data_IF_368622576253
#
_entry.id   IF_368622576253
#
_cell.length_a   1.000
_cell.length_b   1.000
_cell.length_c   1.000
_cell.angle_alpha   90.00
_cell.angle_beta   90.00
_cell.angle_gamma   90.00
#
_symmetry.space_group_name_H-M   'P 1'
#
loop_
_entity.id
_entity.type
_entity.pdbx_description
1 polymer ?
#
# COMPACT_ATOMS: atom_id res chain seq x y z
N UNK A 1 -15.77 -37.74 1.99
CA UNK A 1 -16.15 -36.34 1.08
C UNK A 1 -17.28 -36.27 1.32
N UNK A 2 -17.76 -34.77 1.37
CA UNK A 2 -19.22 -34.74 1.25
C UNK A 2 -18.83 -33.30 0.43
N UNK A 3 -18.60 -32.77 -0.54
CA UNK A 3 -18.83 -31.65 -1.30
C UNK A 3 -20.24 -31.26 -1.72
N UNK A 4 -20.95 -30.56 -0.58
CA UNK A 4 -22.19 -29.54 -0.59
C UNK A 4 -21.88 -28.38 -1.70
N UNK A 5 -22.51 -29.50 -2.98
CA UNK A 5 -22.47 -27.90 -4.17
C UNK A 5 -23.40 -28.03 -3.96
N UNK A 6 -23.97 -26.29 -3.59
CA UNK A 6 -25.42 -25.53 -3.62
C UNK A 6 -25.62 -25.00 -5.23
N UNK A 7 -26.58 -25.65 -5.45
CA UNK A 7 -27.18 -25.43 -7.03
C UNK A 7 -27.88 -24.46 -7.04
N UNK A 8 -28.12 -23.30 -7.13
CA UNK A 8 -28.90 -22.23 -7.21
C UNK A 8 -29.38 -22.34 -8.71
N UNK A 9 -30.75 -23.19 -8.84
CA UNK A 9 -31.41 -22.46 -9.84
C UNK A 9 -32.00 -21.24 -10.11
N UNK A 10 -31.50 -20.68 -11.57
CA UNK A 10 -31.70 -19.52 -11.96
C UNK A 10 -33.19 -19.51 -12.94
N UNK A 11 -34.28 -19.01 -12.19
CA UNK A 11 -35.77 -19.16 -12.45
C UNK A 11 -36.12 -18.21 -13.27
N UNK A 12 -36.30 -18.45 -14.87
CA UNK A 12 -36.76 -17.21 -15.75
C UNK A 12 -37.80 -16.42 -15.13
N UNK A 13 -38.07 -15.14 -15.28
CA UNK A 13 -38.93 -14.52 -14.85
C UNK A 13 -40.26 -14.64 -16.46
N UNK A 14 -41.45 -14.98 -16.06
CA UNK A 14 -42.09 -14.52 -16.90
C UNK A 14 -42.91 -13.35 -17.57
N UNK A 15 -42.62 -13.19 -19.19
CA UNK A 15 -43.10 -12.65 -20.39
C UNK A 15 -44.04 -11.51 -19.68
N UNK A 16 -43.06 -10.11 -20.77
CA UNK A 16 -43.47 -8.47 -20.81
C UNK A 16 -45.65 -9.21 -20.98
N UNK A 17 -46.11 -8.74 -20.84
CA UNK A 17 -47.51 -8.49 -20.79
C UNK A 17 -47.35 -6.42 -20.93
N UNK A 18 -47.32 -5.96 -21.91
CA UNK A 18 -46.88 -4.46 -21.91
C UNK A 18 -48.91 -3.61 -21.94
N UNK A 19 -49.91 -3.71 -20.86
CA UNK A 19 -50.64 -3.11 -20.63
C UNK A 19 -50.69 -1.57 -20.06
N UNK A 20 -50.82 -0.77 -20.57
CA UNK A 20 -50.67 0.49 -20.40
C UNK A 20 -52.23 1.12 -20.02
N UNK A 21 -52.87 0.44 -19.18
CA UNK A 21 -54.28 0.71 -18.45
C UNK A 21 -53.99 2.14 -17.48
N UNK A 22 -54.04 3.15 -18.28
CA UNK A 22 -54.00 3.93 -17.28
C UNK A 22 -55.48 4.25 -16.59
N UNK A 23 -55.54 3.53 -15.28
CA UNK A 23 -56.65 3.91 -14.26
C UNK A 23 -56.47 4.94 -13.36
N UNK A 24 -57.35 6.11 -13.92
CA UNK A 24 -57.28 7.71 -13.22
C UNK A 24 -58.10 7.29 -11.73
N UNK A 25 -57.41 6.93 -10.88
CA UNK A 25 -57.36 6.74 -9.74
C UNK A 25 -57.71 8.31 -8.90
N UNK A 26 -58.96 8.55 -9.23
CA UNK A 26 -59.71 9.68 -8.43
C UNK A 26 -60.29 9.41 -7.40
N UNK A 27 -59.89 9.78 -5.85
CA UNK A 27 -60.42 9.81 -5.12
C UNK A 27 -61.73 10.64 -5.01
N UNK A 28 -62.69 9.03 -4.54
CA UNK A 28 -64.62 9.50 -4.48
C UNK A 28 -64.83 10.84 -3.71
N UNK A 29 -64.40 10.46 -2.01
CA UNK A 29 -64.27 11.61 -1.33
C UNK A 29 -63.96 13.03 -1.73
N UNK A 30 -63.18 13.46 -2.42
CA UNK A 30 -62.19 14.61 -2.28
C UNK A 30 -61.65 15.17 -4.34
N UNK A 31 -62.04 14.14 -5.03
CA UNK A 31 -61.88 14.50 -6.03
C UNK A 31 -60.11 15.03 -6.89
N UNK A 32 -59.33 15.21 -6.22
CA UNK A 32 -58.15 15.48 -6.25
C UNK A 32 -57.46 14.39 -7.19
N UNK A 33 -56.88 14.66 -8.64
CA UNK A 33 -56.31 14.61 -9.43
C UNK A 33 -54.44 13.44 -8.76
N UNK A 34 -54.46 12.49 -8.25
CA UNK A 34 -53.66 11.84 -7.42
C UNK A 34 -52.75 11.53 -8.37
N UNK A 35 -53.18 11.22 -9.79
CA UNK A 35 -51.90 10.72 -10.70
C UNK A 35 -50.68 11.94 -10.89
N UNK A 36 -50.61 12.35 -10.43
CA UNK A 36 -49.14 13.49 -10.51
C UNK A 36 -48.18 13.13 -9.37
N UNK A 37 -48.79 13.47 -8.00
CA UNK A 37 -47.85 13.07 -6.86
C UNK A 37 -47.25 12.05 -6.97
N UNK A 38 -48.51 10.75 -6.74
CA UNK A 38 -47.70 9.13 -6.76
C UNK A 38 -46.99 8.64 -7.67
N UNK A 39 -47.28 9.52 -9.26
CA UNK A 39 -46.38 8.91 -10.31
C UNK A 39 -44.93 9.15 -9.76
N UNK A 40 -44.49 11.24 -9.54
CA UNK A 40 -43.21 11.62 -8.97
C UNK A 40 -42.73 10.73 -8.14
N UNK A 41 -43.22 10.29 -7.04
CA UNK A 41 -42.89 9.18 -5.89
C UNK A 41 -42.31 7.94 -6.02
N UNK A 42 -43.23 7.37 -7.35
CA UNK A 42 -43.48 6.18 -8.01
C UNK A 42 -41.56 6.20 -8.51
N UNK A 43 -41.37 7.17 -9.61
CA UNK A 43 -40.52 7.03 -10.32
C UNK A 43 -38.90 7.70 -9.26
N UNK A 44 -39.39 8.52 -8.40
CA UNK A 44 -38.13 8.38 -7.45
C UNK A 44 -37.60 7.15 -6.72
N UNK A 45 -38.90 6.52 -6.64
CA UNK A 45 -38.46 5.04 -5.57
C UNK A 45 -38.09 4.15 -7.15
N UNK A 46 -38.50 3.86 -8.33
CA UNK A 46 -37.69 3.54 -9.50
C UNK A 46 -36.83 3.87 -9.45
N UNK A 47 -36.09 4.57 -9.87
CA UNK A 47 -34.45 5.21 -9.64
C UNK A 47 -34.15 5.15 -8.66
N UNK A 48 -34.47 4.41 -7.16
CA UNK A 48 -33.80 4.27 -5.68
C UNK A 48 -33.66 2.77 -6.25
N UNK A 49 -34.49 2.17 -6.66
CA UNK A 49 -34.36 0.17 -6.88
C UNK A 49 -33.53 0.31 -7.92
N UNK A 50 -33.24 0.76 -8.92
CA UNK A 50 -32.27 1.05 -10.19
C UNK A 50 -31.07 1.09 -9.63
N UNK A 51 -30.34 2.12 -8.83
CA UNK A 51 -29.33 2.61 -8.23
C UNK A 51 -29.11 1.53 -7.07
N UNK A 52 -29.60 0.67 -6.24
CA UNK A 52 -29.31 -0.02 -5.46
C UNK A 52 -29.26 -1.75 -5.88
N UNK A 53 -29.68 -1.84 -7.02
CA UNK A 53 -29.39 -2.99 -7.86
C UNK A 53 -27.88 -2.71 -8.45
N UNK A 54 -27.87 -1.07 -9.20
CA UNK A 54 -25.99 -1.23 -9.71
C UNK A 54 -25.45 -1.37 -8.76
N UNK A 55 -25.57 -0.74 -7.52
CA UNK A 55 -24.68 -0.92 -6.32
C UNK A 55 -24.72 -2.65 -5.99
N UNK A 56 -25.70 -3.45 -5.82
CA UNK A 56 -25.35 -4.83 -5.47
C UNK A 56 -24.89 -5.55 -6.60
N UNK A 57 -24.86 -5.12 -7.54
CA UNK A 57 -24.37 -5.46 -8.51
C UNK A 57 -22.86 -5.59 -8.86
N UNK A 58 -22.23 -4.06 -8.57
CA UNK A 58 -21.08 -3.58 -8.14
C UNK A 58 -20.40 -4.75 -7.20
N UNK A 59 -21.15 -4.32 -5.84
CA UNK A 59 -20.50 -5.43 -4.92
C UNK A 59 -20.42 -6.73 -4.68
N UNK A 60 -21.50 -7.50 -5.70
CA UNK A 60 -21.28 -8.80 -6.48
C UNK A 60 -20.11 -9.23 -7.19
N UNK A 61 -20.05 -8.60 -7.97
CA UNK A 61 -18.76 -8.26 -9.71
C UNK A 61 -17.38 -8.10 -8.49
N UNK A 62 -17.45 -7.39 -7.01
CA UNK A 62 -16.46 -7.31 -6.41
C UNK A 62 -16.09 -8.54 -5.49
N UNK A 63 -16.86 -9.03 -4.88
CA UNK A 63 -17.18 -9.92 -4.12
C UNK A 63 -16.60 -11.57 -4.64
N UNK A 64 -17.45 -11.48 -6.07
CA UNK A 64 -16.43 -12.55 -6.96
C UNK A 64 -14.95 -12.37 -7.40
N UNK A 65 -14.90 -11.56 -7.59
CA UNK A 65 -12.94 -10.74 -7.59
C UNK A 65 -12.24 -10.69 -6.65
N UNK A 66 -13.03 -10.48 -5.68
CA UNK A 66 -12.44 -11.25 -4.42
C UNK A 66 -12.03 -12.56 -4.03
N UNK A 67 -12.66 -13.83 -4.08
CA UNK A 67 -12.92 -15.22 -4.59
C UNK A 67 -12.04 -15.60 -5.43
N UNK A 68 -11.67 -14.83 -6.26
CA UNK A 68 -10.97 -15.40 -7.75
C UNK A 68 -9.59 -15.17 -7.19
N UNK A 69 -9.10 -13.65 -6.38
CA UNK A 69 -7.95 -13.58 -5.30
C UNK A 69 -7.80 -14.71 -4.28
N UNK A 70 -8.79 -15.58 -3.82
CA UNK A 70 -8.56 -16.54 -2.63
C UNK A 70 -8.07 -17.54 -3.39
N UNK A 71 -8.74 -18.24 -4.42
CA UNK A 71 -8.55 -19.15 -5.40
C UNK A 71 -7.02 -19.43 -5.77
N UNK A 72 -6.32 -17.88 -6.19
CA UNK A 72 -4.74 -17.23 -6.66
C UNK A 72 -4.07 -17.83 -5.53
N UNK A 73 -4.44 -17.27 -4.68
CA UNK A 73 -3.67 -17.49 -2.44
C UNK A 73 -3.76 -19.03 -2.22
N UNK A 74 -4.70 -19.69 -2.77
CA UNK A 74 -5.15 -21.55 -1.82
C UNK A 74 -3.60 -21.76 -3.05
N UNK A 75 -4.23 -21.71 -4.17
CA UNK A 75 -2.80 -22.14 -5.61
C UNK A 75 -1.58 -22.05 -5.07
N UNK A 76 -0.65 -20.67 -4.54
CA UNK A 76 0.18 -20.52 -4.42
C UNK A 76 0.79 -21.12 -2.85
N UNK A 77 -0.62 -21.05 -1.65
CA UNK A 77 -0.19 -22.25 -0.90
C UNK A 77 -0.06 -23.78 -0.91
N UNK A 78 -0.57 -23.98 -1.97
CA UNK A 78 -0.97 -25.43 -2.42
C UNK A 78 0.84 -25.74 -3.11
N UNK A 79 0.79 -24.40 -3.74
CA UNK A 79 2.49 -24.72 -4.24
C UNK A 79 3.53 -24.73 -3.51
N UNK A 80 3.63 -23.94 -2.34
CA UNK A 80 4.38 -23.72 -1.38
C UNK A 80 4.59 -24.97 -0.15
N UNK A 81 3.28 -25.19 -0.39
CA UNK A 81 3.41 -26.49 0.79
C UNK A 81 4.20 -27.92 0.11
N UNK A 82 3.43 -28.34 -1.48
CA UNK A 82 4.19 -29.04 -2.39
C UNK A 82 5.36 -28.91 -2.13
N UNK A 83 6.44 -28.03 -2.49
CA UNK A 83 7.80 -27.47 -2.17
C UNK A 83 8.26 -27.66 -0.97
N UNK A 84 7.67 -27.31 0.16
CA UNK A 84 8.06 -27.39 1.55
C UNK A 84 8.01 -29.12 1.78
N UNK A 85 7.39 -30.03 1.13
CA UNK A 85 7.05 -30.83 1.94
C UNK A 85 8.09 -31.89 1.27
N UNK A 86 8.73 -32.80 2.45
CA UNK A 86 10.02 -33.43 2.10
C UNK A 86 8.82 -34.91 1.27
N UNK A 87 9.76 -35.66 0.66
CA UNK A 87 9.05 -37.09 0.45
C UNK A 87 8.78 -37.81 1.36
N UNK A 88 7.91 -38.80 0.76
CA UNK A 88 6.93 -39.30 2.38
C UNK A 88 7.92 -40.73 2.38
N UNK A 89 8.21 -40.86 3.74
CA UNK A 89 9.44 -41.95 4.57
C UNK A 89 8.48 -43.28 3.94
N UNK A 90 8.64 -44.03 3.15
CA UNK A 90 8.10 -45.38 3.31
C UNK A 90 7.93 -46.12 4.72
N UNK A 91 6.96 -46.80 4.93
CA UNK A 91 7.04 -47.32 6.10
C UNK A 91 6.50 -48.80 6.56
N UNK A 92 6.82 -49.88 5.96
CA UNK A 92 5.51 -50.87 5.98
C UNK A 92 5.05 -51.50 7.30
N UNK A 93 3.36 -51.89 6.70
CA UNK A 93 2.30 -52.24 7.56
C UNK A 93 2.37 -53.42 8.83
N UNK A 94 2.35 -53.88 9.56
CA UNK A 94 1.77 -54.77 10.90
C UNK A 94 1.32 -54.01 11.81
N UNK A 95 0.93 -54.78 13.03
CA UNK A 95 -0.28 -55.58 13.14
C UNK A 95 -1.21 -55.54 14.03
N UNK A 96 -2.43 -55.87 13.88
CA UNK A 96 -3.70 -55.70 14.99
C UNK A 96 -3.18 -57.16 16.07
N UNK A 97 -4.07 -57.23 17.24
CA UNK A 97 -5.57 -56.28 18.01
C UNK A 97 -5.78 -56.06 19.26
N UNK A 98 -6.82 -55.41 19.76
CA UNK A 98 -7.62 -55.70 20.84
C UNK A 98 -6.93 -56.01 22.00
N UNK A 99 -7.69 -55.23 23.30
CA UNK A 99 -8.57 -54.90 23.85
C UNK A 99 -9.42 -53.86 24.63
N UNK A 100 -10.61 -53.83 24.76
CA UNK A 100 -11.40 -52.88 26.25
C UNK A 100 -11.58 -53.45 27.33
N UNK A 101 -11.89 -52.94 28.21
CA UNK A 101 -12.99 -51.61 28.75
C UNK A 101 -12.97 -50.99 29.63
N UNK A 102 -13.33 -49.03 29.69
CA UNK A 102 -14.49 -48.75 30.62
C UNK A 102 -14.13 -48.40 32.17
N UNK A 103 -13.82 -47.00 32.60
CA UNK A 103 -15.04 -46.91 33.33
C UNK A 103 -14.88 -45.32 33.85
N UNK A 104 -16.06 -44.96 34.16
CA UNK A 104 -16.45 -43.58 34.65
C UNK A 104 -17.30 -43.30 36.00
N UNK A 105 -17.00 -42.62 36.95
CA UNK A 105 -17.90 -41.70 37.44
C UNK A 105 -17.56 -40.46 38.44
N UNK A 106 -17.69 -39.23 38.28
CA UNK A 106 -17.32 -37.96 39.19
C UNK A 106 -18.79 -37.97 40.04
N UNK A 107 -18.53 -37.15 40.80
CA UNK A 107 -19.04 -36.01 41.06
C UNK A 107 -18.33 -34.51 41.70
N UNK A 108 -18.91 -33.20 41.59
CA UNK A 108 -18.58 -32.19 42.72
C UNK A 108 -17.30 -31.96 43.77
N UNK A 109 -17.21 -30.51 43.69
CA UNK A 109 -18.37 -29.37 43.75
C UNK A 109 -17.25 -28.12 43.44
N UNK A 110 -18.12 -27.55 43.42
CA UNK A 110 -18.05 -25.91 42.67
C UNK A 110 -16.88 -24.83 43.61
N UNK A 111 -17.04 -23.48 42.79
CA UNK A 111 -16.22 -22.26 42.45
C UNK A 111 -16.10 -21.06 43.46
N UNK A 112 -15.06 -19.93 43.23
CA UNK A 112 -15.34 -19.67 41.82
C UNK A 112 -13.74 -18.12 41.18
N UNK A 113 -14.39 -17.43 40.45
CA UNK A 113 -13.47 -16.17 40.01
C UNK A 113 -12.27 -15.86 39.32
N UNK A 114 -12.04 -15.85 38.21
CA UNK A 114 -11.31 -14.42 37.30
C UNK A 114 -10.09 -14.43 37.40
N UNK A 115 -9.26 -13.75 36.05
CA UNK A 115 -9.45 -13.79 34.77
C UNK A 115 -8.38 -14.71 34.05
N UNK A 116 -8.38 -14.73 32.72
CA UNK A 116 -7.18 -15.17 32.05
C UNK A 116 -5.98 -14.24 31.58
N UNK A 117 -4.43 -14.75 32.17
CA UNK A 117 -3.11 -14.10 31.25
C UNK A 117 -2.73 -15.05 30.02
N UNK A 118 -2.41 -13.54 29.04
CA UNK A 118 -1.62 -14.21 27.79
C UNK A 118 -0.73 -14.82 28.07
N UNK A 119 -0.30 -15.82 27.50
CA UNK A 119 0.78 -16.30 27.09
C UNK A 119 2.25 -15.72 26.19
N UNK A 120 2.94 -15.20 26.26
CA UNK A 120 3.92 -14.57 25.54
C UNK A 120 4.85 -15.51 25.83
N UNK A 121 5.49 -15.35 24.57
CA UNK A 121 6.50 -16.13 24.00
C UNK A 121 7.98 -16.07 24.57
N UNK A 122 8.70 -17.57 25.52
CA UNK A 122 9.29 -18.02 25.83
C UNK A 122 10.37 -18.61 24.56
N UNK A 123 11.18 -18.07 23.80
CA UNK A 123 12.05 -18.58 22.89
C UNK A 123 13.07 -19.18 23.95
N UNK A 124 13.51 -20.45 23.85
CA UNK A 124 14.26 -21.26 24.59
C UNK A 124 16.28 -20.97 24.21
N UNK A 125 16.67 -21.08 25.35
CA UNK A 125 18.27 -20.39 25.41
C UNK A 125 19.01 -21.65 24.84
N UNK A 126 19.28 -21.14 23.75
CA UNK A 126 20.26 -22.26 23.44
C UNK A 126 21.11 -21.58 22.40
N UNK A 127 22.19 -20.68 23.29
CA UNK A 127 23.02 -19.65 22.37
C UNK A 127 24.55 -19.51 22.93
N UNK A 128 24.78 -20.69 23.60
CA UNK A 128 26.52 -20.38 24.50
C UNK A 128 27.34 -22.09 24.03
N UNK A 129 28.03 -21.43 23.31
CA UNK A 129 29.54 -22.34 22.79
C UNK A 129 30.04 -21.53 21.54
N UNK A 130 30.41 -20.00 21.19
CA UNK A 130 31.75 -19.96 20.30
C UNK A 130 32.13 -18.90 21.15
N UNK A 131 33.90 -19.44 20.99
CA UNK A 131 34.68 -18.32 21.36
C UNK A 131 34.75 -16.95 20.75
N UNK A 132 34.58 -15.63 20.76
CA UNK A 132 34.84 -14.35 20.21
C UNK A 132 36.41 -14.32 20.28
N UNK A 133 36.70 -14.23 19.33
CA UNK A 133 37.80 -13.87 18.69
C UNK A 133 37.93 -12.21 18.37
N UNK A 134 38.86 -11.46 19.30
CA UNK A 134 38.92 -10.19 19.69
C UNK A 134 39.02 -9.63 18.45
N UNK A 135 38.58 -8.86 17.84
CA UNK A 135 39.37 -8.37 16.45
C UNK A 135 39.93 -7.41 16.87
N UNK A 136 41.30 -6.70 16.37
CA UNK A 136 42.22 -5.49 16.48
C UNK A 136 41.65 -4.33 15.19
N UNK A 137 42.55 -3.59 16.20
CA UNK A 137 42.66 -2.17 15.42
C UNK A 137 43.79 -1.84 15.46
N UNK A 138 44.40 -1.03 14.19
CA UNK A 138 45.84 -0.23 13.92
C UNK A 138 46.47 0.29 14.96
N UNK A 139 47.74 -0.30 14.75
CA UNK A 139 49.14 0.85 14.40
C UNK A 139 50.41 0.24 14.97
N UNK A 140 51.85 0.13 13.85
CA UNK A 140 53.02 -0.31 14.34
C UNK A 140 53.41 0.78 14.97
N UNK A 141 54.81 0.30 16.18
CA UNK A 141 55.96 -0.18 15.96
C UNK A 141 56.78 -0.97 16.52
N UNK A 142 57.94 -1.34 15.74
CA UNK A 142 59.28 -1.51 16.30
C UNK A 142 59.54 -2.77 17.11
N UNK A 143 60.78 -3.11 17.05
CA UNK A 143 61.34 -4.59 17.65
C UNK A 143 60.88 -4.52 18.91
N UNK A 144 61.45 -5.77 19.41
CA UNK A 144 62.76 -6.57 19.90
C UNK A 144 61.76 -8.10 20.69
N UNK A 145 62.92 -8.68 20.64
CA UNK A 145 62.56 -10.11 21.37
C UNK A 145 63.33 -9.61 22.99
N UNK A 146 62.42 -10.14 23.66
CA UNK A 146 63.11 -10.97 24.42
C UNK A 146 62.50 -12.67 25.03
N UNK A 147 63.45 -13.40 25.59
CA UNK A 147 63.02 -15.07 26.37
C UNK A 147 62.20 -15.13 26.80
N UNK A 148 61.42 -16.00 26.81
CA UNK A 148 60.01 -16.82 27.51
C UNK A 148 60.96 -17.66 29.09
N UNK A 149 61.35 -17.86 30.56
CA UNK A 149 62.08 -18.91 30.89
C UNK A 149 61.47 -20.22 30.71
N UNK A 150 62.06 -20.88 31.16
CA UNK A 150 61.98 -22.09 31.52
C UNK A 150 60.78 -22.16 32.78
N UNK A 151 59.92 -22.67 32.70
CA UNK A 151 59.64 -23.82 34.29
C UNK A 151 59.23 -25.20 33.54
N UNK A 152 59.23 -26.12 34.43
CA UNK A 152 59.29 -27.37 34.32
C UNK A 152 57.72 -27.61 34.93
N UNK A 153 56.69 -28.65 34.11
CA UNK A 153 55.90 -29.50 34.96
C UNK A 153 56.16 -30.84 34.39
N UNK A 154 55.97 -32.15 34.79
CA UNK A 154 56.36 -33.71 34.30
C UNK A 154 54.85 -33.74 34.48
N UNK A 155 54.07 -34.46 33.38
CA UNK A 155 52.93 -35.51 33.28
C UNK A 155 53.94 -36.84 32.58
N UNK A 156 52.67 -38.03 32.76
CA UNK A 156 53.47 -39.64 32.97
C UNK A 156 53.43 -40.00 31.42
N UNK A 157 54.54 -40.91 31.64
CA UNK A 157 55.09 -41.76 30.71
C UNK A 157 53.72 -42.49 29.57
N UNK A 158 53.30 -42.76 28.92
CA UNK A 158 52.79 -43.98 28.00
C UNK A 158 53.70 -43.88 26.66
N UNK A 159 53.92 -45.11 26.45
CA UNK A 159 54.94 -45.96 25.56
C UNK A 159 53.97 -45.60 24.23
N UNK A 160 54.86 -44.90 23.32
CA UNK A 160 54.10 -44.63 22.12
C UNK A 160 54.74 -46.55 21.48
N UNK A 161 53.84 -46.98 20.76
CA UNK A 161 54.19 -48.44 19.85
C UNK A 161 55.21 -48.24 18.83
N UNK A 162 56.36 -48.71 19.41
CA UNK A 162 57.29 -48.92 18.76
C UNK A 162 57.16 -49.42 17.27
N UNK A 163 57.68 -49.09 16.48
CA UNK A 163 57.76 -49.82 14.89
C UNK A 163 58.11 -51.47 14.72
N UNK A 164 57.85 -52.11 14.41
CA UNK A 164 58.78 -53.78 14.89
C UNK A 164 60.31 -53.74 14.07
N UNK A 165 61.14 -53.65 15.30
CA UNK A 165 62.13 -53.70 14.79
C UNK A 165 62.68 -54.82 14.46
N UNK A 166 62.39 -55.09 13.05
CA UNK A 166 62.67 -56.51 12.23
C UNK A 166 64.47 -56.58 12.38
N UNK A 167 64.47 -57.52 13.14
CA UNK A 167 66.01 -57.72 12.71
C UNK A 167 66.58 -58.61 11.63
N UNK A 168 68.00 -57.06 11.47
CA UNK A 168 68.17 -56.90 10.25
C UNK A 168 69.26 -58.93 9.66
N UNK A 169 68.66 -59.08 8.56
CA UNK A 169 69.50 -60.26 8.21
C UNK A 169 70.74 -59.74 7.88
N UNK A 170 71.86 -59.85 8.45
CA UNK A 170 73.17 -59.61 8.72
C UNK A 170 73.74 -59.97 7.36
N UNK A 171 73.18 -60.46 6.43
CA UNK A 171 73.84 -61.45 4.98
C UNK A 171 72.63 -61.38 4.43
N UNK A 172 71.86 -60.54 3.81
CA UNK A 172 71.20 -59.77 2.78
C UNK A 172 72.31 -59.65 1.69
N UNK A 173 72.31 -60.28 0.36
CA UNK A 173 73.27 -59.82 -0.70
C UNK A 173 73.15 -58.46 -0.94
N UNK A 174 73.81 -57.89 -1.32
CA UNK A 174 73.97 -56.55 -1.46
C UNK A 174 72.62 -55.88 -2.70
N UNK A 175 72.63 -56.62 -3.78
CA UNK A 175 71.78 -56.58 -4.79
C UNK A 175 70.23 -56.65 -4.06
N UNK A 176 69.86 -57.09 -3.08
CA UNK A 176 68.38 -57.52 -2.26
C UNK A 176 68.25 -55.71 -1.57
N UNK A 177 69.35 -55.18 -0.89
CA UNK A 177 69.17 -53.98 -0.19
C UNK A 177 68.92 -52.72 -1.39
N UNK A 178 69.82 -52.90 -2.50
CA UNK A 178 69.66 -52.00 -3.66
C UNK A 178 68.29 -51.81 -4.39
N UNK A 179 67.61 -53.44 -4.34
CA UNK A 179 66.16 -53.61 -4.77
C UNK A 179 65.15 -53.05 -4.05
N UNK A 180 65.43 -53.31 -2.08
CA UNK A 180 64.73 -52.76 -1.58
C UNK A 180 64.52 -51.68 -1.40
N UNK A 181 65.49 -50.53 -1.38
CA UNK A 181 66.04 -49.13 -1.82
C UNK A 181 65.33 -48.55 -2.59
N UNK A 182 65.23 -49.09 -4.13
CA UNK A 182 64.20 -48.69 -5.13
C UNK A 182 63.00 -48.76 -5.25
N UNK A 183 63.08 -50.18 -4.41
CA UNK A 183 61.65 -50.33 -3.86
C UNK A 183 60.76 -49.24 -3.09
N UNK A 184 61.36 -48.81 -1.90
CA UNK A 184 61.65 -47.86 -0.75
C UNK A 184 60.64 -46.28 -1.73
N UNK A 185 62.07 -45.70 -2.06
CA UNK A 185 61.79 -44.65 -3.10
C UNK A 185 60.60 -44.16 -3.75
N UNK A 186 59.99 -45.12 -5.30
CA UNK A 186 59.28 -45.54 -5.68
C UNK A 186 58.07 -45.39 -4.91
N UNK A 187 57.58 -45.96 -3.54
CA UNK A 187 56.67 -46.16 -2.87
C UNK A 187 56.53 -44.67 -2.16
N UNK A 188 57.49 -44.00 -2.26
CA UNK A 188 57.63 -42.40 -1.52
C UNK A 188 57.21 -41.41 -3.08
N UNK A 189 58.13 -41.86 -4.02
CA UNK A 189 57.68 -40.82 -4.91
C UNK A 189 55.90 -40.71 -5.39
N UNK A 190 55.91 -42.58 -5.42
CA UNK A 190 53.96 -42.41 -5.78
C UNK A 190 52.68 -41.93 -5.14
N UNK A 191 53.87 -41.83 -3.09
CA UNK A 191 52.80 -41.14 -2.06
C UNK A 191 52.91 -39.70 -2.79
N UNK A 192 54.21 -39.08 -2.76
CA UNK A 192 54.20 -37.66 -3.34
C UNK A 192 53.54 -37.49 -4.71
N UNK A 193 53.31 -38.05 -5.32
CA UNK A 193 52.50 -37.34 -6.81
C UNK A 193 51.46 -37.82 -6.45
N UNK A 194 50.43 -38.91 -5.37
CA UNK A 194 49.42 -38.36 -4.85
C UNK A 194 49.08 -37.10 -4.15
N UNK A 195 49.77 -37.37 -3.03
CA UNK A 195 49.62 -35.71 -2.43
C UNK A 195 49.65 -34.35 -3.03
N UNK A 196 50.47 -34.31 -4.44
CA UNK A 196 50.37 -32.88 -4.97
C UNK A 196 49.51 -33.48 -6.00
N UNK A 197 48.43 -34.58 -6.43
CA UNK A 197 47.14 -34.63 -6.85
C UNK A 197 46.15 -34.13 -6.21
N UNK A 198 46.15 -34.65 -5.04
CA UNK A 198 44.87 -33.69 -3.64
C UNK A 198 45.56 -32.49 -3.35
N UNK A 199 46.98 -32.07 -3.73
CA UNK A 199 46.88 -30.39 -3.65
C UNK A 199 46.28 -29.72 -4.53
N UNK A 200 46.43 -30.59 -6.03
CA UNK A 200 45.87 -29.55 -6.76
C UNK A 200 44.11 -29.30 -6.77
N UNK A 201 43.77 -30.69 -6.34
CA UNK A 201 42.51 -31.17 -6.25
C UNK A 201 41.87 -29.76 -5.53
N UNK A 202 42.81 -29.86 -4.13
CA UNK A 202 41.86 -28.65 -3.26
C UNK A 202 42.18 -27.22 -3.50
N UNK A 203 43.41 -26.91 -4.20
CA UNK A 203 43.63 -25.33 -4.78
C UNK A 203 42.67 -25.25 -5.83
N UNK A 204 42.10 -25.86 -6.65
CA UNK A 204 41.05 -26.15 -7.70
C UNK A 204 39.75 -25.57 -7.34
N UNK A 205 39.03 -26.77 -6.25
CA UNK A 205 37.94 -26.42 -5.49
C UNK A 205 38.20 -25.36 -4.59
N UNK A 206 39.18 -25.06 -3.99
CA UNK A 206 38.92 -23.56 -3.70
C UNK A 206 38.72 -22.42 -4.64
N UNK A 207 39.62 -22.29 -5.61
CA UNK A 207 39.50 -21.57 -6.51
C UNK A 207 38.40 -21.48 -7.22
N UNK A 208 37.14 -22.35 -7.19
CA UNK A 208 35.74 -22.72 -7.68
C UNK A 208 35.32 -21.82 -6.82
N UNK A 209 35.68 -22.47 -5.31
CA UNK A 209 34.21 -21.89 -4.36
C UNK A 209 34.79 -20.61 -3.98
N UNK A 210 36.15 -19.79 -4.02
CA UNK A 210 36.23 -18.20 -3.99
C UNK A 210 35.12 -17.48 -5.09
N UNK A 211 35.57 -18.08 -6.03
CA UNK A 211 35.01 -17.74 -7.50
C UNK A 211 33.37 -17.48 -7.63
N UNK A 212 32.42 -18.93 -7.28
CA UNK A 212 30.81 -18.85 -6.80
C UNK A 212 30.98 -17.93 -6.02
N UNK A 213 31.22 -17.85 -4.60
CA UNK A 213 31.61 -16.24 -3.59
C UNK A 213 31.57 -15.49 -3.93
N UNK A 214 32.22 -14.96 -5.07
CA UNK A 214 32.57 -13.63 -5.38
C UNK A 214 31.54 -13.24 -6.59
N UNK A 215 30.52 -14.13 -7.30
CA UNK A 215 29.43 -14.06 -8.17
C UNK A 215 28.28 -13.84 -7.26
N UNK A 216 28.37 -14.60 -6.48
CA UNK A 216 27.17 -14.46 -5.32
C UNK A 216 26.93 -13.25 -4.88
N UNK A 217 28.62 -12.65 -4.24
CA UNK A 217 28.42 -11.38 -3.55
C UNK A 217 28.17 -10.26 -4.47
N UNK A 218 28.93 -10.21 -5.61
CA UNK A 218 28.74 -9.43 -6.74
C UNK A 218 27.15 -9.29 -7.25
N UNK A 219 25.95 -10.70 -7.64
CA UNK A 219 24.66 -10.87 -7.82
C UNK A 219 23.95 -9.89 -6.64
N UNK A 220 24.47 -9.75 -5.24
CA UNK A 220 23.55 -9.13 -4.13
C UNK A 220 24.22 -7.72 -4.20
N UNK A 221 25.31 -7.07 -4.10
CA UNK A 221 26.08 -5.69 -4.40
C UNK A 221 25.06 -5.24 -5.84
N UNK A 222 24.83 -5.68 -6.56
CA UNK A 222 23.89 -5.25 -7.79
C UNK A 222 22.44 -5.29 -7.24
N UNK A 223 22.06 -6.35 -6.76
CA UNK A 223 20.57 -6.11 -6.30
C UNK A 223 20.48 -4.94 -4.85
N UNK A 224 21.24 -4.63 -4.13
CA UNK A 224 21.58 -4.03 -2.86
C UNK A 224 21.20 -2.46 -4.09
N UNK A 225 22.49 -2.58 -4.71
CA UNK A 225 22.57 -1.14 -5.69
C UNK A 225 21.05 -0.66 -6.34
N UNK A 226 20.43 -1.56 -6.89
CA UNK A 226 19.00 -1.52 -7.80
C UNK A 226 17.58 -1.16 -6.59
N UNK A 227 17.91 -1.79 -4.83
CA UNK A 227 16.93 -1.58 -4.46
C UNK A 227 17.40 -0.36 -3.44
N UNK A 228 18.42 0.06 -3.13
CA UNK A 228 19.15 1.31 -2.66
C UNK A 228 18.69 2.45 -3.56
N UNK A 229 18.95 2.27 -5.50
CA UNK A 229 17.99 3.64 -6.02
C UNK A 229 16.54 3.63 -6.10
N UNK A 230 16.03 2.49 -6.04
CA UNK A 230 14.26 2.58 -5.84
C UNK A 230 13.58 3.20 -4.54
N UNK A 231 14.60 3.23 -3.66
CA UNK A 231 14.48 3.70 -2.49
C UNK A 231 14.18 4.90 -2.28
N UNK A 232 15.62 5.73 -2.97
CA UNK A 232 16.10 6.51 -3.32
C UNK A 232 15.14 7.56 -3.80
N UNK A 233 14.02 7.05 -5.14
CA UNK A 233 13.08 7.19 -5.89
C UNK A 233 12.27 7.42 -5.59
N UNK A 234 11.43 6.64 -4.21
CA UNK A 234 10.53 6.45 -3.54
C UNK A 234 10.39 7.57 -2.84
N UNK A 235 11.87 7.65 -1.62
CA UNK A 235 11.76 8.96 -1.27
C UNK A 235 11.57 10.16 -1.77
N UNK A 236 11.93 10.71 -3.40
CA UNK A 236 12.25 11.65 -3.58
C UNK A 236 10.44 11.89 -4.39
N UNK A 237 9.82 10.89 -4.23
CA UNK A 237 8.67 10.37 -4.91
C UNK A 237 7.52 11.30 -3.34
N UNK A 238 7.69 10.55 -2.77
CA UNK A 238 7.57 11.14 -1.34
C UNK A 238 7.65 12.34 -0.95
N UNK A 239 8.74 12.96 -1.13
CA UNK A 239 8.69 14.94 -1.16
C UNK A 239 8.28 15.58 -1.71
N UNK A 240 7.87 15.19 -3.48
CA UNK A 240 7.39 15.89 -4.40
C UNK A 240 6.29 15.75 -4.08
N UNK A 241 5.19 14.89 -3.04
CA UNK A 241 3.88 14.51 -2.57
C UNK A 241 3.86 15.32 -1.32
N UNK A 242 4.38 15.61 -0.83
CA UNK A 242 4.46 16.54 0.47
C UNK A 242 4.61 18.34 -0.12
N UNK A 243 5.38 18.41 -0.94
CA UNK A 243 5.20 19.85 -1.96
C UNK A 243 4.41 19.86 -2.30
N UNK A 244 3.18 19.09 -3.23
CA UNK A 244 2.06 19.16 -3.75
C UNK A 244 1.06 19.42 -2.84
N UNK A 245 1.09 18.42 -1.93
CA UNK A 245 0.03 19.02 -0.45
C UNK A 245 0.28 20.24 0.18
N UNK A 246 0.90 20.54 0.43
CA UNK A 246 1.58 21.39 0.79
C UNK A 246 1.15 23.08 0.07
N UNK A 247 1.35 22.79 -1.19
CA UNK A 247 0.60 24.04 -2.22
C UNK A 247 -0.66 23.95 -2.32
N UNK A 248 -1.30 22.36 -2.34
CA UNK A 248 -2.81 22.42 -2.13
C UNK A 248 -3.05 23.27 -1.07
N UNK A 249 -2.75 23.27 0.18
CA UNK A 249 -2.82 23.45 1.46
C UNK A 249 -3.60 25.22 1.96
N UNK A 250 -1.86 25.57 0.49
CA UNK A 250 -1.64 27.17 0.55
C UNK A 250 -2.99 27.47 0.04
N UNK A 251 -3.00 26.62 -1.43
CA UNK A 251 -3.83 27.08 -2.26
C UNK A 251 -5.58 27.22 -1.65
N UNK A 252 -5.62 25.78 -0.90
CA UNK A 252 -7.20 25.98 0.04
C UNK A 252 -7.13 27.19 0.73
N UNK A 253 -6.15 27.74 1.93
CA UNK A 253 -5.84 29.01 2.69
C UNK A 253 -6.42 30.06 1.75
N UNK A 254 -6.09 30.09 0.55
CA UNK A 254 -6.08 31.45 0.19
C UNK A 254 -7.76 31.34 -1.15
N UNK A 255 -8.13 30.25 -0.99
CA UNK A 255 -9.64 30.40 -1.47
C UNK A 255 -10.27 30.83 -0.13
N UNK A 256 -10.23 29.75 1.27
CA UNK A 256 -11.00 30.42 2.09
C UNK A 256 -10.94 31.70 2.65
N UNK A 257 -9.72 32.63 2.31
CA UNK A 257 -9.76 33.81 2.67
C UNK A 257 -10.46 34.40 1.77
N UNK A 258 -10.76 34.33 0.73
CA UNK A 258 -11.47 34.63 -1.13
C UNK A 258 -13.03 34.48 -0.14
N UNK A 259 -13.51 33.45 0.33
CA UNK A 259 -14.76 33.28 1.14
C UNK A 259 -15.33 33.72 1.76
N UNK A 260 -14.45 34.38 2.64
CA UNK A 260 -14.50 34.72 3.91
C UNK A 260 -15.05 36.05 3.92
N UNK A 261 -13.71 36.55 2.80
CA UNK A 261 -14.02 38.21 2.11
C UNK A 261 -15.43 38.44 1.28
N UNK A 262 -15.88 37.39 0.47
CA UNK A 262 -17.09 37.46 0.09
C UNK A 262 -18.42 37.32 0.49
N UNK A 263 -18.13 36.29 2.07
CA UNK A 263 -18.92 36.66 3.30
C UNK A 263 -19.40 38.09 3.69
N UNK A 264 -18.56 38.51 3.81
CA UNK A 264 -18.70 39.73 4.50
C UNK A 264 -19.08 40.92 3.75
N UNK A 265 -18.98 40.85 2.61
CA UNK A 265 -19.34 41.91 1.51
C UNK A 265 -20.78 41.19 1.50
N UNK A 266 -21.46 40.01 1.24
CA UNK A 266 -22.63 39.67 1.59
C UNK A 266 -23.17 40.16 3.02
N UNK A 267 -22.56 39.92 3.90
CA UNK A 267 -23.12 40.56 5.11
C UNK A 267 -23.47 42.17 5.58
N UNK A 268 -23.03 43.19 4.15
CA UNK A 268 -22.83 44.28 4.12
C UNK A 268 -23.86 44.45 3.21
N UNK A 269 -23.97 43.58 1.85
CA UNK A 269 -25.12 43.83 1.28
C UNK A 269 -26.50 43.88 1.90
N UNK A 270 -26.94 42.19 2.53
CA UNK A 270 -27.83 42.01 3.65
C UNK A 270 -28.40 43.11 4.24
N UNK A 271 -27.75 43.97 4.84
CA UNK A 271 -28.02 44.59 5.71
C UNK A 271 -28.36 46.32 5.01
N UNK A 272 -27.67 46.35 3.63
CA UNK A 272 -28.52 47.69 3.20
C UNK A 272 -29.19 47.11 2.38
N UNK A 273 -30.13 45.75 2.20
CA UNK A 273 -31.24 45.29 2.04
C UNK A 273 -32.33 46.18 2.61
N UNK A 274 -31.98 45.06 4.04
CA UNK A 274 -32.66 45.38 5.07
C UNK A 274 -32.90 46.97 5.68
N UNK A 275 -32.05 47.72 5.61
CA UNK A 275 -31.94 49.61 5.77
C UNK A 275 -33.21 49.76 4.59
N UNK A 276 -32.88 49.49 3.55
CA UNK A 276 -33.95 49.55 2.51
C UNK A 276 -35.53 49.56 2.03
N UNK A 277 -35.55 47.64 2.75
CA UNK A 277 -36.92 47.38 2.84
C UNK A 277 -37.68 48.03 3.86
N UNK A 278 -36.99 48.45 5.21
CA UNK A 278 -37.68 49.48 5.84
C UNK A 278 -38.16 50.84 5.65
N UNK A 279 -37.34 51.10 4.73
CA UNK A 279 -37.29 53.09 4.19
C UNK A 279 -38.62 52.62 2.88
N UNK A 280 -38.66 51.55 2.54
CA UNK A 280 -40.00 51.00 1.31
C UNK A 280 -41.41 50.82 2.16
N UNK A 281 -41.05 49.97 3.26
CA UNK A 281 -42.17 50.16 4.45
C UNK A 281 -42.73 51.47 4.82
N UNK A 282 -41.80 52.29 5.66
CA UNK A 282 -41.64 53.49 5.80
C UNK A 282 -42.77 54.50 4.74
N UNK A 283 -42.34 54.07 3.57
CA UNK A 283 -42.80 55.00 2.56
C UNK A 283 -44.06 54.54 1.97
N UNK A 284 -44.59 53.42 1.54
CA UNK A 284 -45.65 52.44 1.61
C UNK A 284 -46.87 53.17 2.73
N UNK A 285 -46.56 53.05 3.96
CA UNK A 285 -47.43 53.60 5.42
C UNK A 285 -47.59 54.90 5.19
N UNK A 286 -46.78 55.71 4.66
CA UNK A 286 -47.02 57.38 4.03
C UNK A 286 -47.88 57.43 3.16
N UNK A 287 -47.99 56.48 1.60
CA UNK A 287 -49.02 56.17 0.47
C UNK A 287 -49.93 56.42 0.67
N UNK A 288 -50.27 54.74 1.81
CA UNK A 288 -51.54 54.14 2.26
C UNK A 288 -52.13 55.11 2.81
N UNK A 289 -51.73 56.22 3.88
CA UNK A 289 -52.32 56.84 4.79
C UNK A 289 -53.07 58.48 3.68
N UNK A 290 -51.97 58.21 2.89
CA UNK A 290 -52.44 59.35 1.53
C UNK A 290 -53.46 58.77 0.58
N UNK A 291 -53.70 57.56 0.69
CA UNK A 291 -54.41 57.16 -0.31
C UNK A 291 -55.73 57.08 0.72
N UNK A 292 -55.98 56.56 1.96
CA UNK A 292 -56.83 57.23 2.82
C UNK A 292 -57.26 57.95 2.35
N UNK A 293 -56.63 59.52 2.83
CA UNK A 293 -57.22 61.04 2.53
C UNK A 293 -57.34 61.02 0.82
N UNK A 294 -56.93 60.71 0.26
CA UNK A 294 -57.39 61.03 -1.08
C UNK A 294 -59.38 59.66 -1.53
N UNK A 295 -59.18 58.55 -0.48
CA UNK A 295 -60.27 58.19 -0.82
C UNK A 295 -61.46 58.91 -0.28
N UNK A 296 -61.42 59.65 0.91
CA UNK A 296 -62.41 60.31 2.40
C UNK A 296 -62.31 61.83 1.38
N UNK A 297 -61.53 62.40 0.74
CA UNK A 297 -61.57 63.27 -0.09
C UNK A 297 -62.80 62.98 -1.13
N UNK A 298 -62.66 62.18 -1.91
CA UNK A 298 -63.19 61.84 -3.03
C UNK A 298 -64.53 60.95 -2.69
N UNK A 299 -65.24 60.70 -1.46
CA UNK A 299 -66.53 60.21 -0.79
C UNK A 299 -66.62 61.86 -0.69
N UNK A 300 -66.54 62.69 0.36
CA UNK A 300 -66.77 64.26 0.85
C UNK A 300 -67.02 64.70 -0.41
N UNK A 301 -66.41 64.96 -1.45
CA UNK A 301 -66.74 65.53 -2.74
C UNK A 301 -67.58 64.84 -3.22
N UNK A 302 -69.31 64.59 -2.97
CA UNK A 302 -69.97 63.75 -3.49
C UNK A 302 -70.92 64.53 -4.49
N UNK A 303 -70.55 65.94 -4.66
CA UNK A 303 -71.62 66.70 -5.86
C UNK A 303 -70.31 67.35 -7.07
N UNK A 304 -70.63 67.06 -7.96
CA UNK A 304 -70.60 68.08 -9.28
C UNK A 304 -69.41 67.68 -10.06
N UNK A 305 -69.71 66.92 -11.55
CA UNK A 305 -69.61 67.22 -12.40
C UNK A 305 -68.22 66.33 -13.20
N UNK A 306 -68.92 65.14 -14.12
CA UNK A 306 -68.14 64.03 -15.36
C UNK A 306 -67.61 65.23 -16.34
N UNK A 307 -67.03 65.86 -16.47
CA UNK A 307 -66.57 65.96 -18.02
C UNK A 307 -64.93 65.20 -18.51
N UNK A 308 -65.35 64.63 -19.52
CA UNK A 308 -64.22 63.72 -19.83
C UNK A 308 -63.64 64.39 -21.55
N UNK A 309 -62.62 65.26 -21.41
CA UNK A 309 -61.64 65.55 -22.66
C UNK A 309 -60.26 65.05 -22.79
N UNK A 310 -60.24 64.14 -24.16
CA UNK A 310 -58.76 63.77 -24.22
C UNK A 310 -57.82 64.31 -25.32
N UNK A 311 -56.55 64.34 -25.03
CA UNK A 311 -55.47 64.67 -25.79
C UNK A 311 -54.16 64.61 -24.81
N UNK A 312 -53.24 64.12 -25.34
CA UNK A 312 -52.72 64.09 -26.66
C UNK A 312 -51.47 64.25 -26.60
N UNK A 313 -50.27 63.65 -27.50
CA UNK A 313 -49.03 63.97 -28.11
C UNK A 313 -47.89 63.95 -27.04
N UNK A 314 -46.91 64.19 -27.69
CA UNK A 314 -45.37 64.18 -27.38
C UNK A 314 -44.69 63.70 -25.91
N UNK A 315 -43.51 63.55 -26.05
CA UNK A 315 -42.18 62.92 -26.63
C UNK A 315 -40.87 63.33 -26.25
N UNK A 316 -39.81 62.50 -26.56
CA UNK A 316 -38.57 62.11 -26.02
C UNK A 316 -37.67 61.07 -25.77
N UNK A 317 -36.75 60.15 -26.08
CA UNK A 317 -35.93 60.57 -27.38
C UNK A 317 -34.70 60.45 -26.69
N UNK A 318 -34.28 59.31 -27.00
CA UNK A 318 -32.65 59.00 -27.00
C UNK A 318 -32.66 57.25 -26.71
N UNK A 319 -31.88 56.76 -27.25
CA UNK A 319 -31.06 56.49 -28.43
C UNK A 319 -30.32 55.56 -27.81
N UNK A 320 -30.05 54.10 -27.53
CA UNK A 320 -29.28 53.17 -28.67
C UNK A 320 -27.89 53.77 -28.72
N UNK A 321 -27.00 52.34 -28.03
CA UNK A 321 -25.89 52.01 -29.02
C UNK A 321 -24.70 51.28 -27.87
N UNK A 322 -24.16 50.38 -28.37
CA UNK A 322 -22.92 49.86 -28.07
C UNK A 322 -23.43 48.52 -27.42
N UNK A 323 -23.30 47.53 -27.95
CA UNK A 323 -22.24 46.69 -28.60
C UNK A 323 -20.99 45.63 -27.51
N UNK A 324 -21.17 44.70 -27.13
CA UNK A 324 -19.33 44.21 -27.08
C UNK A 324 -19.57 43.34 -26.26
N UNK A 325 -19.45 42.01 -26.95
CA UNK A 325 -18.76 40.93 -26.48
C UNK A 325 -17.38 40.92 -26.31
N UNK A 326 -16.86 39.97 -24.90
CA UNK A 326 -15.22 40.16 -24.70
C UNK A 326 -15.11 39.48 -23.62
N UNK A 327 -14.58 38.06 -24.07
CA UNK A 327 -13.39 37.65 -23.34
C UNK A 327 -12.73 37.81 -23.29
N UNK A 328 -11.57 37.87 -22.95
CA UNK A 328 -10.16 38.63 -22.83
C UNK A 328 -9.41 38.16 -21.71
N UNK A 329 -8.59 36.83 -21.81
CA UNK A 329 -7.49 36.10 -21.38
C UNK A 329 -6.37 37.36 -21.56
N UNK A 330 -5.83 37.94 -20.37
CA UNK A 330 -4.96 38.74 -20.09
C UNK A 330 -3.16 37.89 -19.98
N UNK A 331 -2.66 36.86 -20.42
CA UNK A 331 -1.41 36.27 -20.47
C UNK A 331 -0.87 38.03 -20.79
N UNK A 332 0.58 37.68 -20.71
CA UNK A 332 1.24 39.43 -20.33
C UNK A 332 2.89 38.47 -20.29
N UNK A 333 2.92 37.98 -21.24
CA UNK A 333 4.27 38.52 -22.12
C UNK A 333 4.15 39.46 -23.05
N UNK A 334 5.21 40.37 -23.77
CA UNK A 334 6.80 39.74 -24.02
C UNK A 334 7.73 41.20 -24.10
N UNK A 335 8.64 41.06 -23.75
CA UNK A 335 10.53 41.51 -24.86
C UNK A 335 11.42 41.53 -23.88
N UNK A 336 12.38 40.75 -24.55
CA UNK A 336 13.10 40.77 -25.22
C UNK A 336 13.90 41.84 -25.62
N UNK A 337 15.20 42.80 -25.75
CA UNK A 337 16.05 41.35 -26.14
C UNK A 337 17.69 42.36 -26.12
N UNK A 338 18.71 41.84 -26.67
CA UNK A 338 20.22 41.75 -26.20
C UNK A 338 20.58 40.61 -25.37
N UNK A 339 21.62 39.29 -26.28
CA UNK A 339 22.93 39.30 -27.08
C UNK A 339 24.14 39.23 -26.05
N UNK A 340 24.94 38.34 -25.53
CA UNK A 340 26.24 38.44 -26.04
C UNK A 340 25.99 36.99 -25.01
N UNK A 341 26.55 35.41 -25.35
CA UNK A 341 27.81 35.21 -26.62
C UNK A 341 29.19 34.72 -25.58
N UNK A 342 29.50 33.74 -25.47
CA UNK A 342 30.82 33.11 -25.43
C UNK A 342 30.91 31.86 -24.37
N UNK A 343 31.95 31.17 -24.72
CA UNK A 343 31.90 30.07 -23.98
C UNK A 343 31.64 29.47 -22.69
N UNK A 344 32.11 27.88 -22.60
CA UNK A 344 33.37 27.12 -22.61
C UNK A 344 33.99 26.96 -21.18
N UNK A 345 34.35 25.94 -20.44
CA UNK A 345 34.88 25.00 -20.94
C UNK A 345 34.61 23.75 -19.99
N UNK A 346 34.39 22.30 -20.93
CA UNK A 346 34.76 20.94 -20.06
C UNK A 346 35.64 21.03 -19.19
N UNK A 347 36.12 20.45 -17.78
CA UNK A 347 36.98 19.73 -17.84
C UNK A 347 36.62 18.58 -16.35
N UNK A 348 37.23 17.47 -16.69
CA UNK A 348 37.63 16.63 -16.02
C UNK A 348 39.18 16.86 -16.63
N UNK A 349 39.97 16.07 -15.73
CA UNK A 349 39.77 14.71 -15.35
C UNK A 349 40.67 13.54 -14.39
N UNK A 350 40.78 12.46 -14.07
CA UNK A 350 40.93 11.94 -12.75
C UNK A 350 42.28 11.95 -12.55
N UNK A 351 42.45 12.06 -11.41
CA UNK A 351 43.80 10.99 -10.74
C UNK A 351 43.68 10.40 -9.07
#
# INVERSE_FOLDING_TARGET
MSTTTITTVLQPPPTKLAVHTIFRANCQECGADVSHVGHDAAVAAQRRIEELEQQVKILTDKATAAVDKLADYEDQLHQLKSQSQPPPATMPTATPPTDQPTQVPTPRTQPPDRPPSRPNSTVSRLSALLPSTRRSASTPPAASMPNTPFNHTPSPFSPLPAPPHTSLPQNAPEADLLTALTHETRLRRAAEARLSETASEVEELTSSLFSEANEMVARERKAVKRLGEEVEEGRRGMERLGEELEEGRRKQEGLERRCREREERVKVLERRAREKDERLERLEQRVGRGERVRGLLREGVGIGGGIGVGVGSVGGGGGETGAGNGAGSGDGTENASVLQSGAGTQNGPAS
#
